data_IF_950024546652
#
_entry.id   IF_950024546652
#
_cell.length_a   1.000
_cell.length_b   1.000
_cell.length_c   1.000
_cell.angle_alpha   90.00
_cell.angle_beta   90.00
_cell.angle_gamma   90.00
#
_symmetry.space_group_name_H-M   'P 1'
#
loop_
_entity.id
_entity.type
_entity.pdbx_description
1 polymer ?
#
# COMPACT_ATOMS: atom_id res chain seq x y z
N UNK A 1 22.17 -7.16 16.97
CA UNK A 1 22.45 -7.31 15.56
C UNK A 1 22.00 -5.95 14.95
N UNK A 2 22.86 -4.93 14.37
CA UNK A 2 22.96 -3.78 13.78
C UNK A 2 22.56 -4.10 12.52
N UNK A 3 21.53 -3.20 11.84
CA UNK A 3 20.96 -3.18 10.70
C UNK A 3 21.57 -1.80 9.82
N UNK A 4 22.02 -1.57 10.06
CA UNK A 4 22.82 0.11 9.87
C UNK A 4 24.05 -0.19 8.58
N UNK A 5 23.63 0.29 7.05
CA UNK A 5 24.77 -0.12 6.03
C UNK A 5 24.54 -1.25 5.27
N UNK A 6 23.90 -2.32 6.23
CA UNK A 6 23.29 -3.55 6.12
C UNK A 6 22.83 -3.57 4.58
N UNK A 7 22.73 -4.24 3.45
CA UNK A 7 21.94 -5.13 2.60
C UNK A 7 20.27 -4.67 3.03
N UNK A 8 19.95 -5.15 4.13
CA UNK A 8 19.00 -5.25 5.01
C UNK A 8 18.07 -4.09 5.14
N UNK A 9 18.55 -3.12 5.65
CA UNK A 9 18.30 -2.02 5.95
C UNK A 9 17.95 -0.90 4.12
N UNK A 10 18.96 -1.09 3.26
CA UNK A 10 18.32 -1.02 1.80
C UNK A 10 16.90 -1.33 1.36
N UNK A 11 17.13 -3.01 1.67
CA UNK A 11 15.80 -4.09 1.18
C UNK A 11 13.99 -3.62 1.93
N UNK A 12 14.47 -3.02 3.32
CA UNK A 12 13.65 -2.55 4.14
C UNK A 12 13.13 -0.97 4.07
N UNK A 13 13.67 -0.48 3.49
CA UNK A 13 13.21 1.03 2.96
C UNK A 13 12.98 1.11 1.09
N UNK A 14 13.47 0.38 0.57
CA UNK A 14 12.77 -0.39 -1.04
C UNK A 14 10.84 -0.72 -0.52
N UNK A 15 11.19 -1.71 0.36
CA UNK A 15 9.80 -2.91 0.80
C UNK A 15 8.83 -1.55 1.24
N UNK A 16 9.65 -0.48 2.59
CA UNK A 16 8.53 0.88 2.58
C UNK A 16 7.92 1.63 1.82
N UNK A 17 9.11 1.89 1.03
CA UNK A 17 8.36 2.84 -0.28
C UNK A 17 7.39 2.51 -1.68
N UNK A 18 7.67 0.68 -1.46
CA UNK A 18 6.57 0.17 -1.90
C UNK A 18 5.33 0.05 -1.77
N UNK A 19 5.31 -0.29 -0.36
CA UNK A 19 4.06 -0.49 0.36
C UNK A 19 3.31 0.90 0.86
N UNK A 20 4.24 1.99 0.81
CA UNK A 20 3.58 3.08 0.87
C UNK A 20 3.11 3.75 0.08
N UNK A 21 3.48 3.30 -1.68
CA UNK A 21 2.88 3.83 -2.74
C UNK A 21 1.26 2.78 -2.91
N UNK A 22 1.86 1.38 -2.76
CA UNK A 22 0.73 0.50 -2.95
C UNK A 22 -0.42 0.60 -2.08
N UNK A 23 -0.59 0.77 -1.32
CA UNK A 23 -1.51 1.31 -0.06
C UNK A 23 -2.43 3.08 -0.61
N UNK A 24 -1.67 3.97 -1.15
CA UNK A 24 -1.98 5.05 -1.54
C UNK A 24 -3.07 4.95 -3.23
N UNK A 25 -2.51 3.85 -3.56
CA UNK A 25 -2.92 3.18 -4.67
C UNK A 25 -4.10 2.65 -4.61
N UNK A 26 -4.94 1.82 -3.34
CA UNK A 26 -5.58 1.46 -2.94
C UNK A 26 -6.79 2.11 -2.22
N UNK A 27 -6.02 3.36 -1.80
CA UNK A 27 -7.06 4.20 -1.47
C UNK A 27 -7.89 4.91 -2.82
N UNK A 28 -7.17 5.28 -3.47
CA UNK A 28 -7.40 5.93 -5.18
C UNK A 28 -8.62 4.74 -5.44
N UNK A 29 -8.16 3.44 -5.54
CA UNK A 29 -9.33 2.62 -6.30
C UNK A 29 -10.47 2.22 -5.62
N UNK A 30 -10.09 2.13 -4.08
CA UNK A 30 -11.34 2.32 -3.40
C UNK A 30 -12.28 3.52 -3.77
N UNK A 31 -11.94 4.89 -3.54
CA UNK A 31 -12.34 5.93 -3.92
C UNK A 31 -13.34 5.52 -5.65
N UNK A 32 -12.47 5.23 -6.27
CA UNK A 32 -13.03 5.29 -7.91
C UNK A 32 -13.73 3.80 -7.94
N UNK A 33 -14.51 2.91 -7.02
CA UNK A 33 -14.80 2.00 -6.82
C UNK A 33 -16.40 2.27 -6.53
N UNK A 34 -16.20 3.36 -5.41
CA UNK A 34 -17.37 3.65 -4.60
C UNK A 34 -17.74 4.82 -5.86
N UNK A 35 -17.36 5.55 -6.40
CA UNK A 35 -18.23 6.55 -7.38
C UNK A 35 -18.76 5.63 -8.66
N UNK A 36 -18.48 4.74 -8.73
CA UNK A 36 -18.63 3.26 -9.99
C UNK A 36 -20.15 2.27 -8.92
N UNK A 37 -20.11 2.80 -8.25
CA UNK A 37 -21.34 2.00 -7.31
C UNK A 37 -20.78 0.54 -6.53
N UNK A 38 -19.07 0.51 -6.71
CA UNK A 38 -18.96 -0.82 -6.52
C UNK A 38 -18.36 -1.10 -5.11
N UNK A 39 -19.68 -0.92 -4.18
CA UNK A 39 -19.48 -1.03 -2.31
C UNK A 39 -18.42 -1.71 -2.21
N UNK A 40 -19.09 -3.16 -2.48
CA UNK A 40 -18.25 -4.40 -2.01
C UNK A 40 -16.76 -4.51 -2.28
N UNK A 41 -16.17 -3.92 -3.46
CA UNK A 41 -14.72 -3.90 -3.85
C UNK A 41 -14.09 -2.53 -3.25
N UNK A 42 -15.00 -1.71 -3.42
CA UNK A 42 -14.30 -0.53 -2.46
C UNK A 42 -13.94 -1.01 -1.03
N UNK A 43 -14.94 -1.93 -0.22
CA UNK A 43 -14.22 -2.06 0.72
C UNK A 43 -13.08 -3.34 0.96
N UNK A 44 -12.85 -3.94 -0.01
CA UNK A 44 -11.84 -4.94 0.09
C UNK A 44 -10.61 -4.06 -0.32
N UNK A 45 -10.63 -2.91 -0.96
CA UNK A 45 -9.56 -1.67 -1.28
C UNK A 45 -8.73 -1.03 -0.11
N UNK A 46 -10.05 -0.69 0.86
CA UNK A 46 -10.25 0.31 1.93
C UNK A 46 -9.59 -1.02 2.98
N UNK A 47 -10.06 -2.18 3.14
CA UNK A 47 -8.98 -3.13 4.22
C UNK A 47 -8.01 -3.38 3.78
N UNK A 48 -7.41 -3.30 2.75
CA UNK A 48 -6.22 -4.13 2.36
C UNK A 48 -5.08 -2.17 2.19
N UNK A 49 -5.80 -1.20 2.24
CA UNK A 49 -4.83 -0.18 2.29
C UNK A 49 -4.50 -0.06 4.39
#
# INVERSE_FOLDING_TARGET
>A
MDLKGSKTEGHLQDAFAGESQANRRYLYFAQKADVEGYNDVAAVFRSTA
#
